data_IF_582501398709
#
_entry.id   IF_582501398709
#
_cell.length_a   1.000
_cell.length_b   1.000
_cell.length_c   1.000
_cell.angle_alpha   90.00
_cell.angle_beta   90.00
_cell.angle_gamma   90.00
#
_symmetry.space_group_name_H-M   'P 1'
#
loop_
_entity.id
_entity.type
_entity.pdbx_description
1 polymer ?
#
# COMPACT_ATOMS: atom_id res chain seq x y z
N UNK A 1 19.67 -13.62 -2.68
CA UNK A 1 18.43 -12.56 -2.32
C UNK A 1 18.37 -11.57 -3.45
N UNK A 2 17.52 -11.52 -4.29
CA UNK A 2 16.78 -10.72 -4.96
C UNK A 2 15.96 -9.61 -4.34
N UNK A 3 16.29 -8.16 -4.68
CA UNK A 3 15.02 -7.39 -4.32
C UNK A 3 14.56 -6.72 -5.77
N UNK A 4 12.97 -6.41 -6.25
CA UNK A 4 12.14 -6.28 -6.61
C UNK A 4 11.67 -4.59 -5.89
N UNK A 5 11.60 -3.83 -7.11
CA UNK A 5 11.08 -2.51 -6.56
C UNK A 5 9.93 -2.76 -7.94
N UNK A 6 8.58 -3.12 -7.86
CA UNK A 6 7.54 -3.03 -8.49
C UNK A 6 6.68 -1.76 -8.66
N UNK A 7 6.37 -1.59 -9.67
CA UNK A 7 5.63 -0.06 -9.86
C UNK A 7 4.36 -0.11 -11.24
N UNK A 8 3.54 0.52 -11.25
CA UNK A 8 2.11 0.30 -12.85
C UNK A 8 2.26 1.75 -12.99
N UNK A 9 2.92 2.07 -13.81
CA UNK A 9 2.86 3.26 -14.56
C UNK A 9 1.98 3.58 -15.38
N UNK A 10 0.75 3.69 -15.93
CA UNK A 10 0.00 3.31 -16.95
C UNK A 10 -1.21 4.65 -16.56
N UNK A 11 -0.55 5.96 -16.88
CA UNK A 11 -1.65 6.67 -17.30
C UNK A 11 -2.22 7.05 -18.48
N UNK A 12 -3.60 7.81 -19.15
CA UNK A 12 -4.31 8.37 -20.20
C UNK A 12 -4.29 9.60 -20.45
N UNK A 13 -3.73 10.07 -19.20
CA UNK A 13 -3.90 11.90 -18.98
C UNK A 13 -2.40 12.50 -18.64
N UNK A 14 -2.18 13.58 -18.19
CA UNK A 14 -1.11 14.05 -17.82
C UNK A 14 -0.04 14.04 -17.06
N UNK A 15 -0.55 12.89 -16.39
CA UNK A 15 -0.50 12.22 -15.18
C UNK A 15 0.92 10.78 -15.38
N UNK A 16 0.86 10.73 -16.83
CA UNK A 16 1.55 9.81 -17.92
C UNK A 16 3.33 10.82 -17.49
N UNK A 17 2.55 12.06 -18.37
CA UNK A 17 4.06 12.82 -18.73
C UNK A 17 5.00 12.93 -17.09
N UNK A 18 4.21 13.41 -16.16
CA UNK A 18 4.51 13.67 -15.04
C UNK A 18 5.49 12.40 -14.15
N UNK A 19 4.40 11.32 -14.30
CA UNK A 19 5.18 10.09 -14.17
C UNK A 19 6.66 9.56 -14.80
N UNK A 20 6.71 9.63 -16.14
CA UNK A 20 7.70 9.74 -16.86
C UNK A 20 9.03 10.76 -16.86
N UNK A 21 8.69 11.89 -16.27
CA UNK A 21 9.67 12.41 -15.69
C UNK A 21 10.09 12.73 -14.69
N UNK A 22 9.10 12.25 -13.60
CA UNK A 22 9.99 12.87 -12.28
C UNK A 22 9.40 11.23 -11.40
N UNK A 23 8.95 10.62 -11.42
CA UNK A 23 8.35 9.56 -10.57
C UNK A 23 9.35 8.26 -11.08
N UNK A 24 9.46 7.73 -12.12
CA UNK A 24 10.34 6.65 -12.91
C UNK A 24 11.73 7.19 -12.44
N UNK A 25 12.38 8.18 -13.21
CA UNK A 25 13.55 8.81 -12.71
C UNK A 25 13.97 8.48 -11.46
N UNK A 26 13.26 8.77 -10.73
CA UNK A 26 13.80 8.51 -9.11
C UNK A 26 13.58 7.03 -8.25
N UNK A 27 12.22 6.54 -9.26
CA UNK A 27 12.37 5.27 -8.54
C UNK A 27 14.06 4.24 -9.09
N UNK A 28 14.16 4.50 -10.24
CA UNK A 28 15.28 4.05 -10.87
C UNK A 28 15.94 4.50 -10.03
N UNK A 29 16.66 5.83 -9.72
CA UNK A 29 17.60 6.06 -8.92
C UNK A 29 17.43 5.31 -7.39
N UNK A 30 16.69 5.24 -6.94
CA UNK A 30 16.54 4.77 -5.63
C UNK A 30 16.74 2.96 -5.81
N UNK A 31 15.93 2.80 -6.33
CA UNK A 31 16.19 1.15 -6.91
C UNK A 31 18.00 0.55 -7.01
N UNK A 32 18.82 1.82 -7.88
CA UNK A 32 20.24 1.19 -8.30
C UNK A 32 21.08 1.97 -6.72
N UNK A 33 20.60 2.38 -5.94
CA UNK A 33 21.32 3.09 -4.72
C UNK A 33 21.02 1.66 -3.72
N UNK A 34 19.93 1.77 -3.37
CA UNK A 34 19.72 0.04 -2.71
C UNK A 34 19.79 -1.13 -3.24
N UNK A 35 20.27 -1.13 -4.27
CA UNK A 35 19.88 -2.58 -5.12
C UNK A 35 19.25 -3.63 -5.60
N UNK A 36 17.85 -2.49 -5.58
CA UNK A 36 16.90 -3.16 -6.48
C UNK A 36 16.71 -3.35 -7.50
N UNK A 37 16.13 -4.71 -8.36
CA UNK A 37 15.96 -4.47 -9.91
C UNK A 37 14.18 -3.66 -9.66
N UNK A 38 14.24 -2.88 -10.73
CA UNK A 38 12.95 -1.96 -10.47
C UNK A 38 12.13 -2.53 -12.08
N UNK A 39 11.20 -2.81 -11.82
CA UNK A 39 10.31 -3.60 -12.62
C UNK A 39 8.87 -2.54 -12.84
N UNK A 40 9.34 -1.75 -13.90
CA UNK A 40 7.92 -0.55 -13.96
C UNK A 40 7.10 -1.60 -15.00
N UNK A 41 6.27 -1.43 -15.26
CA UNK A 41 5.32 -1.76 -16.12
C UNK A 41 3.93 -0.94 -16.91
N UNK A 42 4.09 -0.59 -17.98
CA UNK A 42 3.11 0.40 -18.41
C UNK A 42 2.83 -0.05 -19.33
N UNK A 43 2.77 -1.32 -19.79
CA UNK A 43 2.25 -1.73 -21.15
C UNK A 43 1.37 -3.18 -20.68
N UNK A 44 0.57 -2.90 -21.56
CA UNK A 44 -0.51 -4.59 -21.45
C UNK A 44 -1.46 -5.09 -20.21
N UNK A 45 -1.20 -3.62 -19.48
CA UNK A 45 -1.94 -3.97 -18.14
C UNK A 45 -3.54 -3.94 -17.95
N UNK A 46 -3.88 -5.18 -17.44
CA UNK A 46 -5.37 -5.59 -17.12
C UNK A 46 -5.92 -5.30 -16.13
N UNK A 47 -7.51 -5.04 -15.98
CA UNK A 47 -8.03 -5.17 -14.92
C UNK A 47 -8.77 -6.65 -14.23
N UNK A 48 -7.67 -6.99 -13.45
CA UNK A 48 -8.33 -8.20 -12.03
C UNK A 48 -9.26 -7.56 -11.83
N UNK A 49 -10.66 -8.27 -11.37
CA UNK A 49 -11.88 -8.50 -10.82
C UNK A 49 -12.21 -6.49 -11.74
N UNK A 50 -12.09 -6.30 -12.45
CA UNK A 50 -12.61 -5.11 -13.16
C UNK A 50 -11.83 -4.01 -12.67
N UNK A 51 -10.80 -3.75 -12.08
CA UNK A 51 -9.88 -2.73 -11.52
C UNK A 51 -8.29 -3.24 -11.47
N UNK A 52 -7.01 -2.10 -11.82
CA UNK A 52 -6.27 -1.88 -11.39
C UNK A 52 -4.89 -2.43 -10.50
N UNK A 53 -5.52 -1.96 -9.24
CA UNK A 53 -5.18 -1.92 -7.96
C UNK A 53 -4.75 -3.63 -7.40
N UNK A 54 -5.65 -4.29 -7.99
CA UNK A 54 -5.40 -5.84 -8.00
C UNK A 54 -4.30 -6.35 -8.14
N UNK A 55 -3.12 -5.77 -9.31
CA UNK A 55 -2.32 -5.96 -10.29
C UNK A 55 -1.13 -5.98 -9.35
N UNK A 56 -0.71 -5.23 -8.13
CA UNK A 56 0.06 -5.40 -7.14
C UNK A 56 0.52 -7.02 -6.77
N UNK A 57 -0.48 -7.54 -6.29
CA UNK A 57 -0.63 -8.97 -5.78
C UNK A 57 -0.93 -10.22 -6.99
N UNK A 58 -1.59 -9.61 -8.25
CA UNK A 58 -1.72 -10.73 -9.23
C UNK A 58 -0.66 -11.08 -9.52
N UNK A 59 0.19 -9.75 -10.18
CA UNK A 59 1.71 -9.75 -10.27
C UNK A 59 2.31 -10.81 -9.90
N UNK A 60 2.70 -10.25 -8.70
CA UNK A 60 3.44 -11.02 -7.60
C UNK A 60 2.73 -12.53 -6.99
N UNK A 61 1.89 -12.89 -7.34
CA UNK A 61 1.62 -14.26 -7.75
C UNK A 61 2.21 -15.22 -8.62
N UNK A 62 1.94 -14.33 -10.25
CA UNK A 62 2.60 -14.92 -11.11
C UNK A 62 4.30 -14.49 -11.57
N UNK A 63 4.80 -13.72 -10.42
CA UNK A 63 6.25 -13.89 -10.26
C UNK A 63 6.59 -15.11 -9.48
N UNK A 64 5.79 -15.89 -8.63
CA UNK A 64 6.05 -16.76 -7.63
C UNK A 64 5.75 -17.98 -8.56
N UNK A 65 4.71 -17.83 -9.39
CA UNK A 65 4.42 -19.18 -10.44
C UNK A 65 5.64 -19.49 -11.13
N UNK A 66 6.12 -18.47 -11.58
CA UNK A 66 6.76 -18.23 -12.64
C UNK A 66 8.67 -18.64 -12.38
N UNK A 67 8.60 -18.67 -11.20
CA UNK A 67 9.68 -18.73 -10.11
C UNK A 67 10.95 -17.61 -10.55
N UNK A 68 10.28 -16.30 -10.65
CA UNK A 68 11.28 -15.20 -10.69
C UNK A 68 11.30 -14.58 -9.72
N UNK A 69 10.48 -14.97 -8.63
CA UNK A 69 10.68 -14.49 -7.08
C UNK A 69 11.02 -15.61 -6.15
N UNK A 70 11.56 -16.09 -5.41
CA UNK A 70 11.61 -17.17 -4.68
C UNK A 70 12.03 -16.75 -3.21
N UNK A 71 11.71 -18.13 -1.81
CA UNK A 71 11.39 -17.79 -0.41
C UNK A 71 13.30 -17.02 -0.25
N UNK A 72 13.22 -16.20 0.25
CA UNK A 72 14.09 -15.14 0.73
C UNK A 72 14.03 -13.48 0.04
N UNK A 73 13.60 -13.87 -1.28
CA UNK A 73 13.76 -12.93 -1.76
C UNK A 73 12.22 -11.28 -1.27
N UNK A 74 12.68 -10.00 -1.93
CA UNK A 74 11.89 -8.89 -1.24
C UNK A 74 11.51 -8.34 -2.10
N UNK A 75 9.68 -8.48 -2.64
CA UNK A 75 9.21 -7.20 -3.19
C UNK A 75 8.63 -5.87 -2.68
N UNK A 76 9.15 -4.71 -2.97
CA UNK A 76 8.90 -3.74 -2.44
C UNK A 76 7.71 -3.19 -3.90
N UNK A 77 6.30 -2.65 -3.09
CA UNK A 77 5.44 -2.05 -4.70
C UNK A 77 5.13 -0.65 -3.78
N UNK A 78 5.06 0.36 -5.10
CA UNK A 78 4.83 1.07 -5.07
C UNK A 78 3.62 1.87 -6.08
N UNK A 79 2.66 2.67 -5.42
CA UNK A 79 1.88 2.70 -6.45
C UNK A 79 2.37 3.99 -7.34
N UNK A 80 1.95 4.41 -8.26
CA UNK A 80 2.63 5.31 -9.52
C UNK A 80 2.15 6.68 -8.85
N UNK A 81 1.62 6.98 -8.18
CA UNK A 81 1.68 8.42 -7.77
C UNK A 81 2.14 8.52 -5.93
N UNK A 82 3.06 7.71 -5.98
CA UNK A 82 3.99 7.64 -4.57
C UNK A 82 5.62 8.32 -5.14
N UNK A 83 5.94 9.42 -4.68
CA UNK A 83 7.71 10.27 -4.53
C UNK A 83 7.93 9.28 -3.69
N UNK A 84 9.12 8.94 -3.89
CA UNK A 84 10.39 8.79 -2.94
C UNK A 84 10.97 10.34 -2.66
N UNK A 85 10.54 11.02 -1.51
CA UNK A 85 11.03 12.07 -0.99
C UNK A 85 12.33 11.58 -0.69
N UNK A 86 12.77 11.01 0.49
CA UNK A 86 14.04 10.35 1.10
C UNK A 86 14.68 9.40 0.73
N UNK A 87 15.58 9.42 -0.50
CA UNK A 87 16.17 8.04 -1.14
C UNK A 87 17.16 7.42 -0.31
N UNK A 88 17.41 8.49 0.98
CA UNK A 88 18.81 8.01 1.57
C UNK A 88 17.98 6.23 2.98
N UNK A 89 16.35 6.52 2.96
CA UNK A 89 15.72 5.54 3.52
C UNK A 89 15.40 4.34 2.97
N UNK A 90 16.49 3.37 3.37
CA UNK A 90 16.04 1.56 2.73
C UNK A 90 14.43 0.88 2.82
N UNK A 91 13.91 1.05 2.27
CA UNK A 91 12.24 0.61 2.10
C UNK A 91 12.64 -1.34 1.87
N UNK A 92 12.55 -1.81 2.73
CA UNK A 92 12.58 -2.99 3.05
C UNK A 92 11.98 -3.71 4.70
N UNK A 93 10.97 -4.71 4.32
CA UNK A 93 10.66 -5.63 5.15
C UNK A 93 11.21 -6.44 6.80
N UNK A 94 11.47 -5.71 8.13
CA UNK A 94 12.06 -6.22 9.07
C UNK A 94 11.76 -7.80 8.90
N UNK A 95 10.53 -7.83 8.63
CA UNK A 95 10.31 -9.61 9.07
C UNK A 95 9.20 -9.84 7.60
N UNK A 96 7.91 -10.09 7.72
CA UNK A 96 7.05 -11.05 6.48
C UNK A 96 6.76 -9.92 5.49
N UNK A 97 5.76 -9.36 5.93
CA UNK A 97 5.33 -7.80 4.85
C UNK A 97 5.30 -6.47 6.11
N UNK A 98 5.34 -5.65 5.61
CA UNK A 98 5.52 -3.67 5.97
C UNK A 98 4.84 -3.21 4.62
N UNK A 99 4.05 -2.41 6.16
CA UNK A 99 3.41 -1.29 5.12
C UNK A 99 3.33 -0.25 6.21
N UNK A 100 2.33 1.03 5.93
CA UNK A 100 2.68 2.38 6.76
C UNK A 100 1.01 2.33 6.86
N UNK A 101 1.01 3.12 7.87
CA UNK A 101 -0.55 3.68 8.76
C UNK A 101 -0.41 5.24 8.03
N UNK A 102 -1.12 5.57 6.98
CA UNK A 102 -0.65 7.11 6.20
C UNK A 102 -1.30 8.24 6.80
N UNK A 103 -0.68 9.42 6.60
CA UNK A 103 -1.34 10.38 7.31
C UNK A 103 -2.46 11.26 7.26
N UNK A 104 -2.85 10.39 6.21
CA UNK A 104 -4.99 10.23 6.15
C UNK A 104 -5.36 9.16 7.91
N UNK A 105 -4.99 8.46 8.28
CA UNK A 105 -4.99 7.53 9.02
C UNK A 105 -5.37 6.58 8.24
N UNK A 106 -5.21 5.97 7.53
CA UNK A 106 -5.24 4.54 6.51
C UNK A 106 -4.10 3.84 6.74
N UNK A 107 -4.92 2.16 7.22
CA UNK A 107 -3.82 1.52 7.15
C UNK A 107 -3.84 0.46 5.26
N UNK A 108 -3.03 2.04 4.55
CA UNK A 108 -2.66 1.71 3.75
C UNK A 108 -1.82 1.14 2.26
N UNK A 109 -2.09 0.12 1.74
CA UNK A 109 -1.41 -0.02 0.54
C UNK A 109 -1.17 0.12 -0.56
N UNK A 110 -1.08 1.66 -0.70
CA UNK A 110 -0.78 1.92 -2.04
C UNK A 110 1.21 1.32 -1.78
N UNK A 111 1.64 1.20 -0.71
CA UNK A 111 3.00 1.13 -0.66
C UNK A 111 3.41 -0.35 0.06
N UNK A 112 3.78 -1.29 0.16
CA UNK A 112 4.21 -2.25 1.12
C UNK A 112 5.89 -2.68 0.52
N UNK A 113 6.38 -3.19 1.50
CA UNK A 113 7.59 -4.77 1.35
C UNK A 113 7.26 -5.71 1.72
N UNK A 114 7.81 -6.60 1.02
CA UNK A 114 7.06 -8.29 1.43
C UNK A 114 8.40 -9.13 1.13
N UNK A 115 8.64 -10.19 2.07
CA UNK A 115 9.60 -11.14 2.02
C UNK A 115 9.05 -12.07 1.80
N UNK A 116 9.36 -12.95 0.77
CA UNK A 116 8.77 -14.11 0.28
C UNK A 116 9.27 -15.29 1.63
N UNK A 117 8.21 -16.22 2.02
CA UNK A 117 8.27 -17.38 2.42
C UNK A 117 7.12 -17.79 2.65
N UNK A 118 6.81 -19.04 3.63
CA UNK A 118 5.37 -19.48 4.01
C UNK A 118 4.49 -18.30 4.32
N UNK A 119 4.95 -17.76 4.83
CA UNK A 119 3.97 -16.65 5.36
C UNK A 119 3.05 -15.88 4.41
N UNK A 120 4.12 -14.99 3.93
CA UNK A 120 4.07 -14.22 2.73
C UNK A 120 3.16 -14.81 1.75
N UNK A 121 3.63 -16.32 1.14
CA UNK A 121 2.39 -16.73 0.27
C UNK A 121 1.22 -17.04 0.40
N UNK A 122 0.86 -17.00 1.58
CA UNK A 122 -0.79 -17.56 2.35
C UNK A 122 -1.10 -15.95 2.65
N UNK A 123 -0.26 -14.77 2.69
CA UNK A 123 -0.71 -13.73 2.53
C UNK A 123 -1.43 -13.23 1.38
N UNK A 124 -0.74 -13.67 -0.08
CA UNK A 124 -0.87 -13.33 -0.94
C UNK A 124 -2.14 -13.74 -2.03
N UNK A 125 -2.16 -15.28 -1.04
CA UNK A 125 -3.11 -16.30 -1.56
C UNK A 125 -4.78 -15.96 -0.70
N UNK A 126 -4.45 -15.83 0.08
CA UNK A 126 -5.83 -14.71 1.06
C UNK A 126 -6.48 -13.75 0.51
N UNK A 127 -5.51 -12.63 0.21
CA UNK A 127 -5.54 -11.11 -0.85
C UNK A 127 -6.99 -11.87 -1.90
N UNK A 128 -6.19 -12.73 -2.56
CA UNK A 128 -6.43 -12.49 -3.96
C UNK A 128 -7.74 -14.29 -3.74
N UNK A 129 -7.99 -14.48 -2.91
CA UNK A 129 -9.10 -15.69 -2.63
C UNK A 129 -10.38 -15.27 -3.26
N UNK A 130 -10.88 -16.27 -3.81
CA UNK A 130 -12.08 -16.22 -4.28
C UNK A 130 -13.23 -16.20 -3.86
N UNK A 131 -12.98 -17.16 -2.74
CA UNK A 131 -14.18 -16.94 -1.65
C UNK A 131 -14.29 -15.74 -0.99
N UNK A 132 -13.10 -15.13 -0.43
CA UNK A 132 -13.59 -14.02 0.03
C UNK A 132 -13.79 -12.69 -0.89
N UNK A 133 -13.36 -12.75 -1.77
CA UNK A 133 -13.99 -11.67 -3.07
C UNK A 133 -15.44 -12.02 -3.51
N UNK A 134 -16.20 -12.96 -3.56
CA UNK A 134 -17.35 -13.54 -3.27
C UNK A 134 -18.26 -13.27 -1.89
N UNK A 135 -17.70 -13.38 -0.48
CA UNK A 135 -18.45 -13.43 0.78
C UNK A 135 -18.41 -11.50 0.58
N UNK A 136 -17.32 -10.99 0.39
CA UNK A 136 -17.21 -9.31 1.07
C UNK A 136 -17.52 -8.68 0.11
N UNK A 137 -17.35 -8.71 -1.43
CA UNK A 137 -17.45 -7.60 -2.21
C UNK A 137 -18.36 -6.72 -2.50
N UNK A 138 -19.66 -7.31 -1.97
CA UNK A 138 -20.77 -6.34 -2.07
C UNK A 138 -21.32 -6.37 -0.30
N UNK A 139 -20.98 -6.63 0.25
CA UNK A 139 -21.58 -6.76 1.98
C UNK A 139 -21.31 -4.84 1.92
N UNK A 140 -22.12 -4.24 2.45
CA UNK A 140 -22.13 -2.72 2.68
C UNK A 140 -22.32 -2.56 4.36
N UNK A 141 -21.82 -1.39 4.68
CA UNK A 141 -21.49 -1.38 6.22
C UNK A 141 -21.31 0.76 5.90
N UNK A 142 -22.06 1.22 7.28
CA UNK A 142 -22.46 2.41 6.97
C UNK A 142 -20.86 3.39 7.26
N UNK A 143 -20.29 4.48 6.83
CA UNK A 143 -18.91 5.21 6.71
C UNK A 143 -19.31 5.65 7.87
N UNK A 144 -18.58 5.67 9.33
CA UNK A 144 -18.77 6.10 10.20
C UNK A 144 -18.32 8.18 10.45
N UNK A 145 -17.54 8.10 9.53
CA UNK A 145 -17.44 9.48 9.34
C UNK A 145 -18.56 10.26 9.22
N UNK A 146 -18.71 9.73 7.71
CA UNK A 146 -19.32 10.65 6.21
C UNK A 146 -20.81 9.82 6.67
N UNK A 147 -20.85 9.05 7.24
CA UNK A 147 -22.77 8.40 7.56
C UNK A 147 -23.23 7.74 6.25
N UNK A 148 -22.73 7.63 5.14
CA UNK A 148 -23.12 6.84 3.73
C UNK A 148 -22.51 5.61 4.01
N UNK A 149 -23.35 4.70 3.12
CA UNK A 149 -23.62 3.13 3.04
C UNK A 149 -23.32 2.42 2.02
N UNK A 150 -22.05 2.12 1.49
CA UNK A 150 -21.59 1.23 0.46
C UNK A 150 -20.74 0.23 0.93
N UNK A 151 -19.98 -0.50 0.20
CA UNK A 151 -19.10 -1.40 0.08
C UNK A 151 -17.51 -1.12 0.29
N UNK A 152 -17.10 -1.35 1.40
CA UNK A 152 -15.68 -1.00 1.41
C UNK A 152 -14.52 -1.46 0.36
N UNK A 153 -14.93 -2.97 0.04
CA UNK A 153 -14.30 -3.60 -0.91
C UNK A 153 -14.80 -3.39 -2.47
N UNK A 154 -15.82 -2.53 -2.68
CA UNK A 154 -15.43 -1.10 -3.64
C UNK A 154 -14.84 -0.53 -3.83
N UNK A 155 -14.60 0.22 -2.94
CA UNK A 155 -14.05 1.69 -2.77
C UNK A 155 -12.39 0.86 -2.82
N UNK A 156 -12.21 0.74 -1.97
CA UNK A 156 -10.72 -0.06 -1.46
C UNK A 156 -10.20 -1.37 -2.17
N UNK A 157 -10.49 -2.37 -2.23
CA UNK A 157 -10.43 -3.47 -3.44
C UNK A 157 -9.45 -4.43 -2.41
N UNK A 158 -8.46 -4.46 -2.60
CA UNK A 158 -7.38 -4.92 -2.12
C UNK A 158 -7.12 -4.56 -0.61
N UNK A 159 -7.09 -3.34 -0.66
CA UNK A 159 -6.70 -2.62 0.78
C UNK A 159 -8.01 -3.23 2.24
N UNK A 160 -9.18 -3.22 1.23
CA UNK A 160 -10.63 -3.49 2.54
C UNK A 160 -9.89 -5.17 2.32
N UNK A 161 -9.43 -5.82 1.42
CA UNK A 161 -8.98 -7.62 1.78
C UNK A 161 -8.19 -7.62 2.71
N UNK A 162 -6.44 -7.03 2.81
CA UNK A 162 -6.62 -6.40 4.37
C UNK A 162 -6.67 -6.13 5.33
N UNK A 163 -7.91 -5.17 5.69
CA UNK A 163 -8.46 -4.96 6.94
C UNK A 163 -9.36 -5.80 7.05
N UNK A 164 -10.03 -6.94 6.27
CA UNK A 164 -11.15 -7.88 6.81
C UNK A 164 -10.38 -9.03 6.71
N UNK A 165 -8.51 -9.33 6.54
CA UNK A 165 -7.80 -10.32 7.20
C UNK A 165 -7.10 -9.82 8.45
N UNK A 166 -6.92 -8.87 8.33
CA UNK A 166 -6.02 -8.18 10.19
C UNK A 166 -7.49 -7.39 10.78
N UNK A 167 -8.87 -8.03 10.68
CA UNK A 167 -9.98 -7.54 11.35
C UNK A 167 -9.91 -6.09 11.38
N UNK A 168 -9.49 -5.21 10.88
CA UNK A 168 -9.96 -3.53 10.83
C UNK A 168 -10.52 -2.65 10.73
N UNK A 169 -11.25 -2.09 11.37
CA UNK A 169 -12.24 -1.19 10.81
C UNK A 169 -12.15 -0.15 9.81
N UNK A 170 -12.90 0.20 8.66
CA UNK A 170 -12.93 0.71 7.95
C UNK A 170 -12.61 2.33 7.79
N UNK A 171 -13.03 2.87 9.35
CA UNK A 171 -12.26 4.14 9.51
C UNK A 171 -12.41 4.26 10.82
N UNK A 172 -11.66 5.63 11.39
CA UNK A 172 -11.33 6.06 12.63
C UNK A 172 -11.18 7.51 13.00
N UNK A 173 -11.84 8.19 13.37
CA UNK A 173 -11.26 9.67 13.70
C UNK A 173 -9.77 10.20 14.86
N UNK A 174 -9.72 8.91 15.44
CA UNK A 174 -8.65 9.05 16.13
C UNK A 174 -7.41 8.23 15.54
N UNK A 175 -6.49 8.36 15.67
CA UNK A 175 -5.09 7.67 15.20
C UNK A 175 -5.42 6.50 15.56
N UNK A 176 -4.60 5.79 14.37
CA UNK A 176 -4.87 4.19 14.43
C UNK A 176 -3.87 3.52 15.44
N UNK A 177 -2.85 4.65 15.23
CA UNK A 177 -1.36 4.53 16.29
C UNK A 177 -1.84 4.22 17.80
N UNK A 178 -3.16 4.89 18.44
CA UNK A 178 -4.12 5.30 19.68
C UNK A 178 -4.29 4.14 19.59
N UNK A 179 -5.23 3.04 18.60
CA UNK A 179 -5.74 1.84 19.19
C UNK A 179 -4.78 1.09 19.34
N UNK A 180 -5.59 -0.19 20.30
CA UNK A 180 -5.23 -1.32 20.95
C UNK A 180 -4.79 -2.00 19.51
N UNK A 181 -3.58 -2.49 19.50
CA UNK A 181 -2.71 -3.00 18.25
C UNK A 181 -2.69 -2.38 17.08
N UNK A 182 -2.70 -1.58 17.28
CA UNK A 182 -2.63 -0.14 15.67
C UNK A 182 -4.41 -0.50 15.00
N UNK A 183 -5.57 -0.93 15.68
CA UNK A 183 -6.92 -0.96 15.16
C UNK A 183 -6.79 -2.12 14.61
N UNK A 184 -5.70 -3.36 14.36
CA UNK A 184 -5.98 -4.59 14.42
C UNK A 184 -7.10 -5.35 15.52
N UNK A 185 -8.05 -5.85 14.70
CA UNK A 185 -9.12 -6.78 15.21
C UNK A 185 -10.00 -6.00 15.82
N UNK A 186 -9.84 -4.76 15.12
CA UNK A 186 -10.99 -3.36 15.80
C UNK A 186 -12.13 -3.75 15.22
N UNK A 187 -12.61 -4.17 14.45
CA UNK A 187 -13.76 -5.16 13.51
C UNK A 187 -13.57 -6.43 13.32
N UNK A 188 -13.68 -7.15 14.15
CA UNK A 188 -13.51 -8.92 14.04
C UNK A 188 -14.63 -9.81 13.13
N UNK A 189 -14.70 -10.26 12.56
CA UNK A 189 -15.61 -10.93 11.59
C UNK A 189 -15.41 -12.75 11.63
N UNK A 190 -15.95 -13.12 10.79
CA UNK A 190 -15.84 -14.33 10.29
C UNK A 190 -14.84 -14.93 9.52
N UNK A 191 -14.15 -13.67 8.80
CA UNK A 191 -13.31 -13.76 8.26
C UNK A 191 -11.92 -12.79 8.28
N UNK A 192 -12.02 -12.91 9.50
CA UNK A 192 -10.61 -12.39 10.16
C UNK A 192 -9.87 -14.04 10.06
N UNK A 193 -8.47 -13.25 9.70
CA UNK A 193 -7.57 -14.64 9.52
C UNK A 193 -6.89 -14.63 10.10
N UNK A 194 -6.08 -13.62 10.61
CA UNK A 194 -5.08 -13.72 11.50
C UNK A 194 -4.76 -13.23 12.95
N UNK A 195 -4.44 -14.37 13.63
CA UNK A 195 -4.39 -13.76 15.32
C UNK A 195 -3.20 -12.44 15.36
N UNK A 196 -3.36 -11.91 16.41
CA UNK A 196 -2.94 -10.59 16.73
C UNK A 196 -1.05 -11.27 17.43
N UNK A 197 -0.93 -12.38 17.13
CA UNK A 197 0.27 -13.18 17.75
C UNK A 197 1.21 -13.24 16.56
N UNK A 198 0.25 -13.50 15.32
CA UNK A 198 0.59 -13.76 13.64
C UNK A 198 1.25 -12.34 13.35
N UNK A 199 -0.11 -11.42 13.67
CA UNK A 199 0.52 -10.20 13.29
C UNK A 199 1.65 -9.39 13.73
N UNK A 200 1.89 -9.55 15.05
CA UNK A 200 3.29 -9.44 15.72
C UNK A 200 4.19 -9.86 15.30
N UNK A 201 3.88 -11.60 14.84
CA UNK A 201 5.34 -11.96 14.49
C UNK A 201 5.62 -11.36 12.94
N UNK A 202 4.90 -11.64 12.17
CA UNK A 202 4.92 -11.69 10.76
C UNK A 202 4.97 -10.23 9.66
N UNK A 203 4.43 -9.04 10.80
CA UNK A 203 3.69 -7.61 10.04
C UNK A 203 4.25 -6.38 11.00
N UNK A 204 5.11 -5.79 10.37
CA UNK A 204 5.54 -4.36 10.72
C UNK A 204 5.09 -3.22 9.57
N UNK A 205 4.07 -2.43 10.77
CA UNK A 205 3.71 -1.34 10.66
C UNK A 205 4.83 -0.38 10.99
N UNK A 206 5.12 0.59 9.78
CA UNK A 206 6.50 2.01 9.07
C UNK A 206 5.53 2.54 10.12
N UNK A 207 6.71 3.89 9.97
CA UNK A 207 5.92 5.20 10.62
C UNK A 207 5.27 5.82 9.44
N UNK A 208 4.58 6.85 10.03
CA UNK A 208 3.78 7.94 8.94
C UNK A 208 4.46 8.16 7.81
N UNK A 209 5.85 8.60 8.49
CA UNK A 209 6.34 8.84 7.48
C UNK A 209 6.97 8.33 5.98
N UNK A 210 6.36 6.86 5.90
CA UNK A 210 6.53 6.16 4.53
C UNK A 210 5.61 5.92 3.86
N UNK A 211 4.41 6.75 4.42
CA UNK A 211 3.30 6.90 3.69
C UNK A 211 2.67 8.17 3.92
N UNK A 212 2.99 9.12 3.53
CA UNK A 212 2.44 11.11 3.17
C UNK A 212 1.40 11.40 2.23
N UNK A 213 0.12 11.24 2.59
CA UNK A 213 -0.99 11.20 1.70
C UNK A 213 -1.65 13.06 2.00
N UNK A 214 -1.83 12.95 3.38
CA UNK A 214 -1.80 14.68 3.61
C UNK A 214 -0.87 15.39 3.99
N UNK A 215 -0.76 16.40 3.46
CA UNK A 215 0.65 17.49 3.58
C UNK A 215 -0.64 18.64 4.15
N UNK A 216 -0.16 19.62 5.00
CA UNK A 216 -0.10 21.15 5.06
C UNK A 216 0.02 21.87 3.55
N UNK A 217 -0.66 22.97 3.46
CA UNK A 217 -0.08 23.38 2.26
C UNK A 217 -0.50 22.53 0.93
N UNK A 218 -1.12 21.08 1.08
CA UNK A 218 -1.02 20.54 0.00
C UNK A 218 -2.71 20.40 -0.42
N UNK A 219 -2.85 20.19 0.70
CA UNK A 219 -5.26 19.65 0.42
C UNK A 219 -5.63 20.14 1.61
N UNK A 220 -6.93 20.21 1.74
CA UNK A 220 -7.47 21.23 2.45
C UNK A 220 -7.35 20.23 4.11
N UNK A 221 -6.63 19.40 4.64
CA UNK A 221 -5.94 18.61 5.67
C UNK A 221 -7.59 17.93 6.31
N UNK A 222 -8.44 17.56 5.67
CA UNK A 222 -9.64 17.16 6.77
C UNK A 222 -9.81 15.99 7.36
N UNK A 223 -8.64 15.12 6.68
CA UNK A 223 -7.96 14.03 7.57
C UNK A 223 -6.18 13.83 7.58
N UNK A 224 -5.83 14.99 7.88
CA UNK A 224 -4.05 15.49 8.65
C UNK A 224 -4.77 15.03 10.19
N UNK A 225 -4.59 13.63 9.91
CA UNK A 225 -4.69 12.80 11.54
C UNK A 225 -3.36 12.46 11.82
N UNK A 226 -2.55 11.69 11.26
CA UNK A 226 -0.91 11.59 11.69
C UNK A 226 0.14 12.39 11.21
N UNK A 227 0.01 13.48 11.55
CA UNK A 227 1.01 14.66 10.92
C UNK A 227 2.79 13.99 11.05
N UNK A 228 3.14 14.88 10.15
CA UNK A 228 4.38 14.44 9.65
C UNK A 228 5.44 15.43 9.20
N UNK A 229 6.20 15.98 9.84
CA UNK A 229 7.11 17.22 9.20
C UNK A 229 7.39 17.33 8.10
N UNK A 230 7.69 18.39 7.09
CA UNK A 230 7.90 18.06 5.84
C UNK A 230 9.36 17.42 5.74
N UNK A 231 10.14 17.69 6.51
CA UNK A 231 11.13 17.11 6.35
C UNK A 231 11.89 15.62 7.01
N UNK A 232 10.61 15.07 7.64
CA UNK A 232 10.50 13.87 7.69
C UNK A 232 10.27 12.64 6.77
N UNK A 233 9.46 13.48 6.08
CA UNK A 233 8.64 12.06 4.47
C UNK A 233 9.87 11.74 3.74
N UNK A 234 9.32 10.84 4.00
CA UNK A 234 10.38 9.52 3.62
C UNK A 234 9.49 9.28 1.64
N UNK A 235 8.12 9.28 1.98
CA UNK A 235 7.56 8.71 0.60
C UNK A 235 6.11 10.11 0.57
N UNK A 236 6.00 10.50 -0.47
CA UNK A 236 4.93 11.55 -0.53
C UNK A 236 3.76 11.04 -1.79
N UNK A 237 2.78 10.16 -1.16
CA UNK A 237 1.54 10.01 -1.45
C UNK A 237 0.68 10.77 -2.07
N UNK A 238 0.56 10.82 -3.65
CA UNK A 238 -0.92 11.62 -4.23
C UNK A 238 -2.25 11.48 -4.42
N UNK A 239 -2.63 10.29 -3.41
CA UNK A 239 -3.94 9.83 -4.01
C UNK A 239 -5.39 10.52 -3.50
N UNK A 240 -4.83 11.67 -2.52
CA UNK A 240 -5.94 12.38 -1.59
C UNK A 240 -6.65 13.34 -2.98
N UNK A 241 -6.59 13.05 -4.10
CA UNK A 241 -6.77 14.31 -5.27
C UNK A 241 -5.59 15.53 -5.41
N UNK A 242 -4.77 15.33 -4.55
CA UNK A 242 -3.72 16.57 -4.53
C UNK A 242 -2.87 16.46 -5.86
N UNK A 243 -2.47 17.90 -5.97
CA UNK A 243 -1.67 17.69 -7.61
C UNK A 243 -0.73 17.45 -7.27
N UNK A 244 0.14 16.70 -8.20
CA UNK A 244 1.61 16.00 -8.61
C UNK A 244 2.39 17.27 -7.81
N UNK A 245 3.47 17.21 -7.46
CA UNK A 245 4.45 18.55 -7.18
C UNK A 245 5.93 18.22 -7.22
N UNK A 246 6.40 18.97 -8.03
CA UNK A 246 7.86 18.55 -8.43
C UNK A 246 9.00 18.80 -7.29
N UNK A 247 8.71 19.89 -6.03
CA UNK A 247 9.16 20.18 -5.08
C UNK A 247 9.60 18.95 -4.24
N UNK A 248 8.77 17.98 -4.10
CA UNK A 248 9.22 16.54 -3.31
C UNK A 248 10.53 15.78 -3.81
N UNK A 249 11.24 16.22 -5.48
CA UNK A 249 12.21 15.64 -5.81
C UNK A 249 13.20 16.80 -5.85
N UNK A 250 13.35 17.85 -5.37
CA UNK A 250 14.53 18.47 -4.67
C UNK A 250 15.53 17.98 -3.07
N UNK A 251 14.45 16.76 -2.94
CA UNK A 251 15.31 16.66 -1.90
C UNK A 251 16.29 15.07 -1.95
#
# INVERSE_FOLDING_TARGET
MKKVLLVFGSYADQRQQFFDTYMSPRNQEYADKHGFEYLELKDNLYKYRGNYTWLKFTILEQMLEEGYVTDGDIVTHLDADMCIANIDELYQTNKSFSYAIDSGNTHCMGNYSIKINEWSRKLIDNILSEDRYRGLNDVVSRHERFGYVNSFWHEFREQASWYSLAGIKRHSDEPFWNLPDYGWHSDKTEWTEYSLDELYEHVEILPTAWNVTEMEGESDCQFLINRVEKDDVIIRHFAGGQKWREEWFNK
#
